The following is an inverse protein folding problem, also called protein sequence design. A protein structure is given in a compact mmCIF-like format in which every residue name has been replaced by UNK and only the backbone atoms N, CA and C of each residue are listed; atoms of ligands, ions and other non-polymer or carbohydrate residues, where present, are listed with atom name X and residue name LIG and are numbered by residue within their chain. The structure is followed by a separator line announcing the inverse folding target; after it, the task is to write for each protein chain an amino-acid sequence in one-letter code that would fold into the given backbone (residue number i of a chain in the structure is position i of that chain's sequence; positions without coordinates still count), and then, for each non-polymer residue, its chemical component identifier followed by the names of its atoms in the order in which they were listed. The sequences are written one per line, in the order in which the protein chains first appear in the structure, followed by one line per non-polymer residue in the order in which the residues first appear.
data_IF_801638508284
#
_entry.id   IF_801638508284
#
_cell.length_a   1.000
_cell.length_b   1.000
_cell.length_c   1.000
_cell.angle_alpha   90.00
_cell.angle_beta   90.00
_cell.angle_gamma   90.00
#
_symmetry.space_group_name_H-M   'P 1'
#
loop_
_entity.id
_entity.type
_entity.pdbx_description
1 polymer ?
#
# COMPACT_ATOMS: atom_id res chain seq x y z
N UNK A 1 -2.15 -16.48 7.73
CA UNK A 1 -3.13 -15.55 8.47
C UNK A 1 -3.68 -15.20 6.83
N UNK A 2 -4.96 -14.93 6.17
CA UNK A 2 -5.31 -14.52 5.41
C UNK A 2 -5.68 -12.74 5.82
N UNK A 3 -5.58 -12.26 4.74
CA UNK A 3 -5.75 -10.58 4.64
C UNK A 3 -7.32 -10.56 4.68
N UNK A 4 -7.69 -9.30 5.52
CA UNK A 4 -9.65 -8.79 5.57
C UNK A 4 -9.82 -8.38 4.13
N UNK A 5 -10.99 -8.09 4.04
CA UNK A 5 -11.22 -7.54 2.91
C UNK A 5 -11.70 -5.65 3.07
N UNK A 6 -11.02 -5.30 4.30
CA UNK A 6 -11.28 -3.89 4.64
C UNK A 6 -9.57 -3.55 5.06
N UNK A 7 -8.78 -4.48 4.88
CA UNK A 7 -7.09 -4.25 5.30
C UNK A 7 -6.71 -4.00 3.62
N UNK A 8 -6.95 -4.78 2.85
CA UNK A 8 -6.88 -4.82 1.42
C UNK A 8 -7.01 -3.79 0.65
N UNK A 9 -8.47 -3.56 1.08
CA UNK A 9 -9.17 -1.83 0.55
C UNK A 9 -8.27 -0.48 0.96
N UNK A 10 -8.39 -0.39 2.50
CA UNK A 10 -7.70 0.40 3.02
C UNK A 10 -5.74 0.35 2.38
N UNK A 11 -5.18 -0.85 2.09
CA UNK A 11 -3.84 -0.41 1.74
C UNK A 11 -4.07 0.14 0.17
N UNK A 12 -5.06 -0.45 -0.93
CA UNK A 12 -5.38 0.01 -2.24
C UNK A 12 -5.68 1.69 -2.15
N UNK A 13 -6.55 1.86 -1.30
CA UNK A 13 -6.80 3.63 -1.03
C UNK A 13 -5.91 4.28 -0.93
N UNK A 14 -5.12 4.22 0.21
CA UNK A 14 -4.08 4.98 1.00
C UNK A 14 -2.83 4.66 -0.06
N UNK A 15 -3.00 3.84 -0.75
CA UNK A 15 -1.57 4.17 -2.08
C UNK A 15 -1.75 5.02 -3.10
N UNK A 16 -3.20 4.71 -3.52
CA UNK A 16 -3.51 5.80 -4.33
C UNK A 16 -3.32 7.36 -3.99
N UNK A 17 -4.23 7.42 -2.31
CA UNK A 17 -4.14 9.17 -1.92
C UNK A 17 -2.91 9.42 -1.79
N UNK A 18 -2.19 8.77 -1.41
CA UNK A 18 -0.46 9.32 -1.25
C UNK A 18 0.34 9.31 -2.65
N UNK A 19 -0.20 8.76 -3.92
CA UNK A 19 0.49 9.12 -4.96
C UNK A 19 0.10 10.54 -5.51
N UNK A 20 -1.08 10.70 -5.87
CA UNK A 20 -1.89 11.54 -5.64
C UNK A 20 -1.22 12.99 -4.84
N UNK A 21 -0.95 12.76 -3.93
CA UNK A 21 -0.54 14.02 -3.15
C UNK A 21 0.94 14.00 -3.19
N UNK A 22 1.57 13.82 -3.90
CA UNK A 22 3.23 13.49 -4.61
C UNK A 22 3.98 13.18 -3.12
N UNK A 23 3.39 11.83 -2.63
CA UNK A 23 4.05 11.50 -1.55
C UNK A 23 4.87 10.41 -1.46
N UNK A 24 6.61 10.40 -1.03
CA UNK A 24 6.90 9.26 -2.14
C UNK A 24 7.04 7.74 -1.38
N UNK A 25 7.13 7.09 -1.89
CA UNK A 25 6.86 5.64 -1.56
C UNK A 25 7.16 5.22 -0.10
N UNK A 26 8.33 5.72 0.46
CA UNK A 26 8.87 5.39 1.73
C UNK A 26 7.56 5.56 2.71
N UNK A 27 6.84 6.87 2.27
CA UNK A 27 5.21 6.86 2.88
C UNK A 27 4.55 5.73 3.10
N UNK A 28 4.70 4.41 2.44
CA UNK A 28 4.10 3.33 3.16
C UNK A 28 4.11 3.06 4.73
N UNK A 29 3.20 2.96 5.40
CA UNK A 29 2.71 2.59 6.70
C UNK A 29 2.88 0.81 6.86
N UNK A 30 3.47 0.02 5.90
CA UNK A 30 3.14 -1.29 5.72
C UNK A 30 4.84 -1.84 6.37
N UNK A 31 5.47 -2.40 7.14
CA UNK A 31 6.78 -3.05 7.62
C UNK A 31 6.64 -4.27 6.37
N UNK A 32 7.51 -4.58 5.72
CA UNK A 32 7.56 -5.94 5.12
C UNK A 32 8.41 -6.58 5.66
N UNK A 33 9.24 -6.13 6.67
CA UNK A 33 10.24 -7.34 7.46
C UNK A 33 8.93 -7.92 8.88
N UNK A 34 8.18 -7.41 8.88
CA UNK A 34 7.12 -8.05 10.55
C UNK A 34 6.63 -9.09 10.66
N UNK A 35 5.81 -9.53 9.30
CA UNK A 35 4.85 -10.39 9.04
C UNK A 35 4.52 -10.41 7.57
N UNK A 36 3.84 -11.50 7.13
CA UNK A 36 3.49 -11.64 5.56
C UNK A 36 2.26 -11.19 5.43
N UNK A 37 1.40 -11.22 6.66
CA UNK A 37 0.08 -9.99 6.46
C UNK A 37 0.46 -8.39 6.07
N UNK A 38 1.60 -7.77 6.42
CA UNK A 38 2.28 -6.77 6.17
C UNK A 38 2.96 -6.57 5.47
N UNK A 39 3.37 -7.53 4.78
CA UNK A 39 4.03 -7.89 3.86
C UNK A 39 3.41 -7.76 2.11
N UNK A 40 1.92 -8.40 2.42
CA UNK A 40 1.21 -8.42 1.40
C UNK A 40 0.14 -7.04 1.30
N UNK A 41 0.11 -6.43 2.13
CA UNK A 41 -0.31 -5.18 2.36
C UNK A 41 0.40 -3.94 1.38
N UNK A 42 1.62 -4.16 2.06
CA UNK A 42 3.10 -2.93 1.39
C UNK A 42 3.03 -3.45 0.01
N UNK A 43 3.13 -4.64 -0.24
CA UNK A 43 2.67 -4.96 -2.18
C UNK A 43 2.19 -4.05 -2.58
N UNK A 44 0.59 -4.61 -1.99
CA UNK A 44 -0.76 -3.70 -2.24
C UNK A 44 -0.65 -2.23 -2.23
N UNK A 45 -0.10 -1.85 -1.26
CA UNK A 45 -0.33 0.09 -0.98
C UNK A 45 1.08 0.48 -2.62
N UNK A 46 2.24 -0.51 -2.62
CA UNK A 46 3.34 0.61 -3.47
C UNK A 46 2.59 0.16 -4.89
N UNK A 47 2.13 -1.49 -5.09
CA UNK A 47 1.55 -1.26 -6.29
C UNK A 47 0.08 -0.22 -6.96
N UNK A 48 -0.37 0.24 -6.04
CA UNK A 48 -1.54 1.22 -6.11
C UNK A 48 -1.01 2.42 -6.20
N UNK A 49 -0.10 2.61 -5.57
CA UNK A 49 1.03 4.29 -5.37
C UNK A 49 1.81 4.05 -6.58
N UNK A 50 2.68 3.33 -7.42
CA UNK A 50 2.93 3.49 -8.70
C UNK A 50 2.19 3.92 -10.00
N UNK A 51 0.80 3.12 -10.01
CA UNK A 51 0.24 3.40 -10.87
C UNK A 51 -0.51 4.73 -11.19
N UNK A 52 -0.79 4.95 -10.02
CA UNK A 52 -0.88 6.86 -9.69
C UNK A 52 -0.24 7.70 -10.02
N UNK A 53 1.36 7.30 -9.82
CA UNK A 53 2.14 8.32 -9.83
C UNK A 53 2.96 8.59 -11.39
N UNK A 54 2.22 7.56 -12.02
CA UNK A 54 2.88 7.27 -13.38
C UNK A 54 1.71 8.32 -14.31
N UNK A 55 0.58 7.60 -14.28
CA UNK A 55 -0.53 8.48 -14.46
C UNK A 55 -1.15 9.57 -14.42
#
# INVERSE_FOLDING_TARGET
MSLSTLDRRAAITFGRLAARRGLPVTACPYDPGRDDRHRALALLWVRSWRRHRDA
#
